data_IF_484023738121
#
_entry.id   IF_484023738121
#
_cell.length_a   1.000
_cell.length_b   1.000
_cell.length_c   1.000
_cell.angle_alpha   90.00
_cell.angle_beta   90.00
_cell.angle_gamma   90.00
#
_symmetry.space_group_name_H-M   'P 1'
#
loop_
_entity.id
_entity.type
_entity.pdbx_description
1 polymer ?
#
# COMPACT_ATOMS: atom_id res chain seq x y z
N UNK A 1 -8.84 -21.54 14.39
CA UNK A 1 -8.51 -22.04 12.59
C UNK A 1 -8.26 -20.92 11.73
N UNK A 2 -9.61 -19.77 12.07
CA UNK A 2 -10.18 -18.58 11.72
C UNK A 2 -8.86 -17.66 11.64
N UNK A 3 -8.20 -17.28 12.40
CA UNK A 3 -7.53 -16.46 12.98
C UNK A 3 -6.16 -16.96 12.12
N UNK A 4 -5.89 -18.00 12.28
CA UNK A 4 -3.89 -17.84 10.83
C UNK A 4 -4.71 -18.05 9.62
N UNK A 5 -5.77 -18.56 9.12
CA UNK A 5 -6.15 -18.06 8.06
C UNK A 5 -6.08 -16.67 7.45
N UNK A 6 -6.99 -16.02 8.36
CA UNK A 6 -7.06 -13.93 8.21
C UNK A 6 -5.50 -13.63 8.10
N UNK A 7 -5.04 -14.16 9.47
CA UNK A 7 -3.07 -13.50 9.31
C UNK A 7 -2.70 -13.84 7.91
N UNK A 8 -2.51 -15.20 7.43
CA UNK A 8 -1.61 -15.53 6.41
C UNK A 8 -2.46 -15.00 5.06
N UNK A 9 -3.59 -14.68 4.92
CA UNK A 9 -4.57 -14.27 4.13
C UNK A 9 -3.77 -12.26 3.98
N UNK A 10 -3.87 -11.67 5.20
CA UNK A 10 -3.21 -10.57 5.32
C UNK A 10 -1.67 -10.79 4.64
N UNK A 11 -0.92 -11.54 5.69
CA UNK A 11 0.43 -11.26 5.69
C UNK A 11 0.69 -11.44 3.54
N UNK A 12 0.02 -12.40 2.98
CA UNK A 12 -0.01 -12.60 1.24
C UNK A 12 -0.22 -11.28 0.87
N UNK A 13 -1.63 -10.90 1.11
CA UNK A 13 -2.13 -9.55 -0.16
C UNK A 13 -0.81 -8.59 0.41
N UNK A 14 -0.47 -8.04 1.73
CA UNK A 14 0.59 -6.85 2.60
C UNK A 14 1.86 -7.21 1.14
N UNK A 15 2.17 -8.71 1.14
CA UNK A 15 3.20 -8.73 0.24
C UNK A 15 3.04 -8.51 -1.75
N UNK A 16 1.87 -8.70 -1.83
CA UNK A 16 1.65 -8.75 -3.24
C UNK A 16 1.33 -7.51 -3.50
N UNK A 17 1.14 -6.21 -2.44
CA UNK A 17 0.52 -5.08 -2.16
C UNK A 17 2.37 -4.34 -2.51
N UNK A 18 2.81 -5.20 -1.39
CA UNK A 18 4.70 -4.57 -1.45
C UNK A 18 5.28 -4.65 -3.11
N UNK A 19 5.12 -5.86 -3.44
CA UNK A 19 5.79 -6.30 -4.63
C UNK A 19 5.35 -5.00 -6.15
N UNK A 20 4.04 -5.25 -5.89
CA UNK A 20 3.48 -4.18 -7.10
C UNK A 20 3.77 -2.79 -7.21
N UNK A 21 3.99 -2.04 -5.85
CA UNK A 21 4.67 -1.22 -5.62
C UNK A 21 6.01 -0.88 -6.05
N UNK A 22 7.02 -1.72 -5.35
CA UNK A 22 8.24 -1.51 -5.98
C UNK A 22 8.38 -1.56 -7.15
N UNK A 23 7.14 -1.91 -8.54
CA UNK A 23 7.74 -1.21 -9.64
C UNK A 23 7.24 0.02 -10.10
N UNK A 24 6.47 0.95 -9.37
CA UNK A 24 6.35 2.33 -9.69
C UNK A 24 7.39 3.03 -9.46
N UNK A 25 7.55 3.90 -10.37
CA UNK A 25 9.26 4.45 -10.54
C UNK A 25 8.87 5.86 -9.71
N UNK A 26 7.90 6.45 -9.73
CA UNK A 26 7.39 7.64 -8.75
C UNK A 26 7.28 6.98 -7.23
N UNK A 27 6.84 5.90 -6.67
CA UNK A 27 7.15 5.71 -5.38
C UNK A 27 8.76 5.72 -5.39
N UNK A 28 9.29 5.17 -5.99
CA UNK A 28 10.46 4.97 -5.84
C UNK A 28 11.40 6.61 -5.78
N UNK A 29 11.06 7.03 -6.74
CA UNK A 29 11.66 8.22 -6.72
C UNK A 29 11.64 8.78 -5.50
N UNK A 30 10.01 8.95 -5.13
CA UNK A 30 9.75 10.07 -3.51
C UNK A 30 9.84 9.11 -2.18
N UNK A 31 10.63 8.05 -2.14
CA UNK A 31 10.94 7.57 -0.92
C UNK A 31 10.03 7.82 0.01
N UNK A 32 8.82 6.99 -0.26
CA UNK A 32 7.66 7.50 0.45
C UNK A 32 7.86 6.59 1.47
N UNK A 33 7.61 6.27 3.07
CA UNK A 33 7.28 5.55 3.81
C UNK A 33 6.03 4.91 3.60
N UNK A 34 5.25 3.49 3.16
CA UNK A 34 4.18 3.13 3.00
C UNK A 34 3.60 2.32 3.59
N UNK A 35 2.21 2.04 4.57
CA UNK A 35 1.89 1.65 5.91
C UNK A 35 0.21 1.00 5.59
N UNK A 36 -0.10 -0.19 6.13
CA UNK A 36 -1.41 -0.41 5.94
C UNK A 36 -2.10 -0.15 7.32
N UNK A 37 -3.16 -0.03 7.52
CA UNK A 37 -3.94 0.26 8.85
C UNK A 37 -5.25 -0.83 8.93
N UNK A 38 -6.10 -0.55 9.55
CA UNK A 38 -7.47 -1.44 9.64
C UNK A 38 -7.01 -2.99 9.75
N UNK A 39 -8.24 -3.63 9.29
CA UNK A 39 -7.88 -4.98 9.74
C UNK A 39 -6.26 -6.03 8.95
N UNK A 40 -5.63 -4.97 7.66
CA UNK A 40 -4.24 -5.63 7.27
C UNK A 40 -3.56 -4.83 8.30
N UNK A 41 -3.31 -3.83 9.14
CA UNK A 41 -2.58 -3.49 9.80
C UNK A 41 -2.49 -4.79 11.38
N UNK A 42 -4.26 -5.21 11.59
CA UNK A 42 -3.84 -6.35 12.85
C UNK A 42 -3.78 -7.36 12.01
N UNK A 43 -3.47 -7.99 10.71
CA UNK A 43 -3.32 -9.08 10.35
C UNK A 43 -5.07 -10.15 10.51
N UNK A 44 -5.94 -9.13 10.64
CA UNK A 44 -7.35 -9.98 10.90
C UNK A 44 -7.89 -9.79 9.48
N UNK A 45 -7.69 -9.38 8.09
CA UNK A 45 -8.05 -9.07 6.56
C UNK A 45 -8.48 -10.69 6.29
N UNK A 46 -9.62 -10.25 5.59
CA UNK A 46 -10.12 -11.43 4.76
C UNK A 46 -10.81 -10.96 3.41
N UNK A 47 -10.47 -11.97 1.99
CA UNK A 47 -11.13 -11.03 1.20
C UNK A 47 -12.31 -10.36 1.09
N UNK A 48 -12.76 -10.13 2.01
CA UNK A 48 -14.17 -8.98 1.92
C UNK A 48 -13.62 -7.53 2.28
N UNK A 49 -12.22 -7.64 3.24
CA UNK A 49 -11.83 -6.16 3.66
C UNK A 49 -11.51 -5.58 2.53
N UNK A 50 -11.92 -4.21 3.10
CA UNK A 50 -11.32 -2.97 1.83
C UNK A 50 -9.75 -3.01 2.50
N UNK A 51 -9.04 -1.98 1.42
CA UNK A 51 -7.21 -1.77 1.95
C UNK A 51 -7.25 -0.36 2.19
N UNK A 52 -6.43 0.06 3.57
CA UNK A 52 -6.42 1.24 4.18
C UNK A 52 -5.19 1.51 3.95
N UNK A 53 -4.23 2.22 2.80
CA UNK A 53 -3.02 2.44 2.35
C UNK A 53 -2.85 4.42 2.79
N UNK A 54 -1.77 4.32 3.56
CA UNK A 54 -0.72 5.30 3.92
C UNK A 54 0.21 6.00 3.42
N UNK A 55 0.44 6.95 2.84
CA UNK A 55 1.67 7.73 2.43
C UNK A 55 2.37 8.51 3.32
N UNK A 56 3.04 8.77 4.02
CA UNK A 56 4.14 9.07 4.76
C UNK A 56 5.14 9.86 3.60
N UNK A 57 5.51 11.34 3.37
CA UNK A 57 6.40 11.40 2.84
C UNK A 57 7.78 11.70 3.88
N UNK A 58 8.79 11.38 3.79
CA UNK A 58 10.04 11.12 4.29
C UNK A 58 11.04 12.48 4.15
N UNK A 59 10.90 13.14 2.97
CA UNK A 59 11.70 14.15 2.21
C UNK A 59 11.39 15.07 2.96
N UNK A 60 12.17 16.40 3.36
CA UNK A 60 12.02 17.62 4.32
C UNK A 60 12.65 18.20 3.10
N UNK A 61 13.45 18.35 2.07
CA UNK A 61 14.30 19.37 1.52
C UNK A 61 13.60 19.39 -0.49
N UNK A 62 12.93 18.35 -0.44
CA UNK A 62 12.29 17.80 -2.18
C UNK A 62 10.65 17.16 -1.47
N UNK A 63 10.02 17.75 -1.41
CA UNK A 63 8.97 17.24 -1.36
C UNK A 63 7.99 16.43 -2.21
N UNK A 64 7.40 15.68 -2.25
CA UNK A 64 6.52 14.72 -3.40
C UNK A 64 5.83 15.80 -4.31
N UNK A 65 6.19 15.62 -5.49
CA UNK A 65 5.47 16.95 -6.35
C UNK A 65 3.81 16.95 -6.30
N UNK A 66 2.82 17.08 -6.58
CA UNK A 66 1.60 17.61 -6.47
C UNK A 66 1.18 16.40 -8.08
N UNK A 67 2.39 16.86 -9.07
CA UNK A 67 2.26 15.62 -10.27
C UNK A 67 2.52 14.44 -9.83
N UNK A 68 3.35 14.04 -8.71
CA UNK A 68 4.09 12.79 -8.49
C UNK A 68 2.90 12.18 -7.89
N UNK A 69 2.23 12.68 -7.05
CA UNK A 69 1.14 12.67 -6.37
C UNK A 69 -0.08 11.99 -7.10
N UNK A 70 -0.27 12.91 -7.99
CA UNK A 70 -1.26 12.47 -8.57
C UNK A 70 -1.13 11.12 -9.43
N UNK A 71 0.21 10.86 -10.25
CA UNK A 71 0.34 9.66 -10.70
C UNK A 71 0.36 8.58 -9.76
N UNK A 72 0.91 8.82 -8.73
CA UNK A 72 0.69 7.66 -7.63
C UNK A 72 -0.37 7.29 -7.23
N UNK A 73 -0.91 8.10 -7.02
CA UNK A 73 -2.90 8.16 -6.86
C UNK A 73 -3.41 7.19 -8.22
N UNK A 74 -3.13 7.63 -9.13
CA UNK A 74 -3.69 7.10 -10.10
C UNK A 74 -3.14 5.18 -10.39
N UNK A 75 -2.22 4.99 -10.41
CA UNK A 75 -1.59 3.64 -10.46
C UNK A 75 -2.25 2.67 -8.96
N UNK A 76 -1.84 3.14 -7.88
CA UNK A 76 -2.79 2.73 -7.17
C UNK A 76 -4.07 2.11 -7.20
N UNK A 77 -4.56 2.96 -7.50
CA UNK A 77 -6.02 2.45 -8.35
C UNK A 77 -6.46 1.77 -9.25
N UNK A 78 -6.01 1.72 -10.64
CA UNK A 78 -5.46 0.75 -11.39
C UNK A 78 -5.10 -1.10 -10.53
N UNK A 79 -4.30 -0.45 -9.39
CA UNK A 79 -3.83 -1.80 -9.10
C UNK A 79 -4.81 -2.65 -7.75
N UNK A 80 -6.05 -1.85 -7.33
CA UNK A 80 -7.22 -2.07 -5.73
C UNK A 80 -8.11 -2.15 -6.93
N UNK A 81 -8.28 -2.15 -8.21
CA UNK A 81 -9.07 -2.27 -9.08
C UNK A 81 -9.25 -3.75 -9.67
N UNK A 82 -7.99 -4.42 -9.72
CA UNK A 82 -7.75 -5.75 -10.24
C UNK A 82 -7.45 -6.72 -9.36
#
# INVERSE_FOLDING_TARGET
MELAEHKEFSEDRIKEIKDAIKEIPELIKNKLCIFVTGSYGRLEASKYSDIDLFFLDTQTNRPTSNIDTVLITQRLLRFVEN
#
